data_IF_784153711211
#
_entry.id   IF_784153711211
#
_cell.length_a   1.000
_cell.length_b   1.000
_cell.length_c   1.000
_cell.angle_alpha   90.00
_cell.angle_beta   90.00
_cell.angle_gamma   90.00
#
_symmetry.space_group_name_H-M   'P 1'
#
loop_
_entity.id
_entity.type
_entity.pdbx_description
1 polymer ?
#
# COMPACT_ATOMS: atom_id res chain seq x y z
N UNK A 1 -58.01 29.44 -21.08
CA UNK A 1 -56.72 29.65 -20.13
C UNK A 1 -56.08 29.20 -20.55
N UNK A 2 -54.07 29.44 -21.18
CA UNK A 2 -53.33 28.80 -21.97
C UNK A 2 -53.04 27.51 -21.08
N UNK A 3 -52.80 26.23 -21.76
CA UNK A 3 -52.09 24.61 -21.44
C UNK A 3 -50.43 24.94 -22.02
N UNK A 4 -49.12 25.50 -21.23
CA UNK A 4 -48.39 24.90 -21.72
C UNK A 4 -47.57 23.96 -20.91
N UNK A 5 -47.09 22.92 -22.01
CA UNK A 5 -46.38 22.10 -21.17
C UNK A 5 -45.00 22.14 -21.40
N UNK A 6 -44.19 21.85 -20.23
CA UNK A 6 -42.72 22.26 -20.12
C UNK A 6 -41.87 21.03 -20.19
N UNK A 7 -41.00 20.08 -20.86
CA UNK A 7 -40.44 19.26 -20.96
C UNK A 7 -39.17 19.11 -20.90
N UNK A 8 -38.80 18.86 -19.55
CA UNK A 8 -36.76 19.21 -19.56
C UNK A 8 -36.51 17.68 -20.04
N UNK A 9 -34.77 17.68 -20.78
CA UNK A 9 -34.41 16.61 -21.02
C UNK A 9 -33.06 16.94 -21.05
N UNK A 10 -32.08 15.70 -20.23
CA UNK A 10 -31.06 15.91 -19.68
C UNK A 10 -29.85 15.07 -20.61
N UNK A 11 -29.35 14.94 -21.17
CA UNK A 11 -28.59 14.06 -21.68
C UNK A 11 -27.04 13.66 -21.05
N UNK A 12 -26.25 12.70 -21.34
CA UNK A 12 -25.14 12.09 -20.81
C UNK A 12 -23.94 13.13 -20.57
N UNK A 13 -24.03 14.03 -21.28
CA UNK A 13 -22.76 14.92 -21.49
C UNK A 13 -23.63 15.82 -20.49
N UNK A 14 -25.11 16.36 -19.67
CA UNK A 14 -25.47 17.37 -18.91
C UNK A 14 -25.65 18.26 -19.68
N UNK A 15 -26.07 18.10 -21.26
CA UNK A 15 -26.53 19.32 -21.95
C UNK A 15 -28.61 19.54 -21.40
N UNK A 16 -28.71 20.10 -21.07
CA UNK A 16 -30.34 20.30 -21.12
C UNK A 16 -30.89 20.86 -22.47
N UNK A 17 -32.38 20.14 -22.59
CA UNK A 17 -33.12 20.39 -24.39
C UNK A 17 -34.03 20.55 -23.07
N UNK A 18 -34.99 21.93 -23.25
CA UNK A 18 -36.11 22.84 -22.52
C UNK A 18 -37.31 22.61 -23.73
N UNK A 19 -37.97 22.13 -23.74
CA UNK A 19 -39.17 22.47 -25.09
C UNK A 19 -40.18 22.54 -24.25
N UNK A 20 -40.72 23.89 -24.62
CA UNK A 20 -41.70 24.38 -24.06
C UNK A 20 -42.77 24.08 -25.18
N UNK A 21 -44.39 23.35 -25.07
CA UNK A 21 -45.73 23.96 -25.83
C UNK A 21 -46.65 24.25 -25.49
N UNK A 22 -47.53 24.96 -26.58
CA UNK A 22 -48.95 25.21 -25.92
C UNK A 22 -49.42 24.25 -26.12
N UNK A 23 -50.50 23.75 -25.76
CA UNK A 23 -51.15 22.42 -25.80
C UNK A 23 -52.47 22.90 -26.25
N UNK A 24 -53.31 24.15 -26.70
CA UNK A 24 -53.92 25.18 -27.32
C UNK A 24 -53.48 25.34 -28.84
N UNK A 25 -52.62 25.84 -28.73
CA UNK A 25 -51.70 26.20 -30.26
C UNK A 25 -50.98 25.05 -31.23
N UNK A 26 -51.00 24.16 -30.30
CA UNK A 26 -49.41 23.42 -30.75
C UNK A 26 -48.35 24.08 -31.15
N UNK A 27 -48.09 25.21 -30.96
CA UNK A 27 -46.80 25.90 -31.12
C UNK A 27 -45.86 24.81 -30.10
N UNK A 28 -44.68 24.72 -30.28
CA UNK A 28 -43.48 24.88 -29.59
C UNK A 28 -42.35 25.27 -29.64
N UNK A 29 -41.93 25.51 -29.01
CA UNK A 29 -40.37 26.20 -28.79
C UNK A 29 -39.06 25.61 -27.88
N UNK A 30 -38.11 25.59 -28.73
CA UNK A 30 -36.88 24.52 -28.01
C UNK A 30 -35.42 25.36 -27.68
N UNK A 31 -34.82 24.93 -26.18
CA UNK A 31 -33.97 26.11 -26.17
C UNK A 31 -32.90 24.59 -25.78
N UNK A 32 -32.10 24.41 -26.34
CA UNK A 32 -30.71 24.15 -25.48
C UNK A 32 -29.80 24.91 -24.76
N UNK A 33 -29.89 24.43 -23.24
CA UNK A 33 -28.81 25.21 -22.83
C UNK A 33 -27.78 24.18 -22.32
N UNK A 34 -26.13 24.05 -23.21
CA UNK A 34 -25.35 23.65 -23.37
C UNK A 34 -24.43 24.42 -21.93
N UNK A 35 -24.18 23.81 -20.79
CA UNK A 35 -23.90 24.25 -19.89
C UNK A 35 -22.32 24.91 -20.28
N UNK A 36 -22.58 25.96 -20.38
CA UNK A 36 -20.61 26.38 -20.77
C UNK A 36 -19.77 26.84 -20.04
N UNK A 37 -19.49 25.39 -18.88
CA UNK A 37 -18.52 25.70 -18.56
C UNK A 37 -17.62 25.28 -20.29
N UNK A 38 -17.04 25.58 -20.66
CA UNK A 38 -16.31 25.75 -22.26
C UNK A 38 -14.90 26.55 -21.03
N UNK A 39 -14.28 25.23 -20.31
CA UNK A 39 -12.97 25.95 -20.10
C UNK A 39 -11.96 25.93 -22.07
N UNK A 40 -11.62 27.05 -21.66
CA UNK A 40 -10.74 27.37 -22.61
C UNK A 40 -9.62 25.83 -22.49
N UNK A 41 -9.32 25.69 -23.95
CA UNK A 41 -8.17 25.20 -24.05
C UNK A 41 -7.17 25.22 -22.84
N UNK A 42 -6.56 26.30 -22.81
CA UNK A 42 -5.32 26.70 -22.04
C UNK A 42 -5.75 26.25 -20.13
N UNK A 43 -7.22 26.72 -20.14
CA UNK A 43 -7.62 26.25 -18.98
C UNK A 43 -8.11 24.79 -18.52
N UNK A 44 -7.92 24.23 -19.24
CA UNK A 44 -8.56 22.70 -19.69
C UNK A 44 -6.53 21.93 -19.75
N UNK A 45 -5.84 22.88 -20.14
CA UNK A 45 -4.03 22.43 -20.12
C UNK A 45 -3.76 22.13 -19.13
N UNK A 46 -3.91 23.61 -18.19
CA UNK A 46 -3.08 24.32 -17.23
C UNK A 46 -4.20 22.89 -15.71
N UNK A 47 -5.34 23.13 -16.13
CA UNK A 47 -6.14 21.90 -14.43
C UNK A 47 -4.94 20.35 -14.90
N UNK A 48 -5.14 20.12 -16.24
CA UNK A 48 -4.33 18.46 -16.93
C UNK A 48 -2.86 19.01 -15.96
N UNK A 49 -1.89 19.75 -16.47
CA UNK A 49 -0.91 19.88 -15.57
C UNK A 49 -1.10 19.71 -13.87
N UNK A 50 -1.44 20.84 -13.71
CA UNK A 50 -1.80 20.66 -12.28
C UNK A 50 -2.60 19.17 -11.36
N UNK A 51 -3.13 18.62 -12.22
CA UNK A 51 -3.45 17.27 -11.78
C UNK A 51 -2.04 16.16 -11.60
N UNK A 52 -1.33 16.35 -12.70
CA UNK A 52 -0.36 15.59 -12.91
C UNK A 52 0.73 15.99 -11.62
N UNK A 53 0.83 17.53 -11.68
CA UNK A 53 1.93 17.55 -10.51
C UNK A 53 1.08 16.91 -9.45
N UNK A 54 0.27 17.28 -8.77
CA UNK A 54 -0.20 16.55 -7.67
C UNK A 54 -0.66 15.02 -7.46
N UNK A 55 -0.42 14.77 -8.97
CA UNK A 55 -0.49 12.74 -8.67
C UNK A 55 0.76 12.48 -8.31
N UNK A 56 1.94 13.31 -8.93
CA UNK A 56 3.63 12.64 -8.86
C UNK A 56 3.56 13.10 -6.75
N UNK A 57 2.94 14.51 -6.78
CA UNK A 57 3.55 14.60 -5.30
C UNK A 57 2.83 13.74 -4.21
N UNK A 58 1.21 13.11 -4.38
CA UNK A 58 0.97 12.03 -3.79
C UNK A 58 1.98 10.82 -3.91
N UNK A 59 2.15 10.60 -4.96
CA UNK A 59 2.79 9.24 -5.15
C UNK A 59 4.15 9.77 -4.76
N UNK A 60 4.69 10.54 -4.03
CA UNK A 60 6.10 10.57 -3.88
C UNK A 60 5.73 10.35 -2.21
N UNK A 61 4.81 11.14 -1.54
CA UNK A 61 4.35 11.04 -0.29
C UNK A 61 3.50 9.68 -0.16
N UNK A 62 3.06 9.14 -1.02
CA UNK A 62 2.95 7.52 -0.42
C UNK A 62 4.53 6.68 -0.39
N UNK A 63 5.26 6.77 -1.04
CA UNK A 63 6.23 5.96 -1.21
C UNK A 63 6.98 6.70 0.18
N UNK A 64 7.21 7.69 0.74
CA UNK A 64 7.47 8.26 1.35
C UNK A 64 6.81 7.76 2.73
N UNK A 65 5.96 7.55 2.91
CA UNK A 65 5.27 6.69 3.95
C UNK A 65 4.98 5.25 3.98
N UNK A 66 5.26 4.78 2.99
CA UNK A 66 5.59 2.93 2.64
C UNK A 66 6.72 2.59 3.15
N UNK A 67 8.24 3.49 2.67
CA UNK A 67 8.91 3.26 3.22
C UNK A 67 9.32 3.61 4.66
N UNK A 68 8.45 4.79 5.35
CA UNK A 68 8.80 4.66 6.74
C UNK A 68 8.02 3.43 7.80
N UNK A 69 7.11 2.82 7.03
CA UNK A 69 6.29 2.15 7.44
C UNK A 69 7.14 0.80 7.60
N UNK A 70 7.87 0.90 6.43
CA UNK A 70 8.84 -1.01 5.90
C UNK A 70 9.99 -0.78 7.14
N UNK A 71 10.71 0.55 7.32
CA UNK A 71 11.95 0.49 8.22
C UNK A 71 11.06 0.53 9.77
N UNK A 72 9.66 0.78 10.02
CA UNK A 72 9.28 0.77 11.49
C UNK A 72 9.09 -0.45 11.27
N UNK A 73 8.36 -1.31 10.39
CA UNK A 73 8.02 -2.88 10.58
C UNK A 73 9.24 -3.78 10.55
N UNK A 74 10.48 -3.07 10.31
CA UNK A 74 11.79 -3.74 10.61
C UNK A 74 12.33 -3.82 11.70
N UNK A 75 12.53 -2.39 12.17
CA UNK A 75 12.99 -2.16 13.78
C UNK A 75 11.79 -3.35 14.61
N UNK A 76 10.74 -3.22 14.38
CA UNK A 76 9.55 -3.94 15.46
C UNK A 76 10.09 -5.66 15.05
N UNK A 77 10.67 -6.06 14.39
CA UNK A 77 10.45 -7.24 13.73
C UNK A 77 11.71 -8.02 14.40
N UNK A 78 12.88 -6.86 14.42
CA UNK A 78 14.11 -7.30 14.89
C UNK A 78 14.25 -7.01 16.40
N UNK A 79 13.55 -6.45 17.02
CA UNK A 79 13.79 -5.74 18.48
C UNK A 79 12.49 -7.15 18.94
N UNK A 80 11.97 -7.87 18.27
CA UNK A 80 10.87 -9.24 18.75
C UNK A 80 11.57 -10.09 18.53
N UNK A 81 12.41 -10.32 17.91
CA UNK A 81 13.55 -11.65 17.33
C UNK A 81 14.77 -11.51 18.37
N UNK A 82 14.97 -10.36 18.82
CA UNK A 82 15.74 -10.19 20.03
C UNK A 82 15.58 -10.57 21.39
N UNK A 83 13.98 -10.17 21.23
CA UNK A 83 12.99 -10.73 22.56
C UNK A 83 13.30 -11.93 22.87
N UNK A 84 12.78 -12.59 21.58
CA UNK A 84 11.77 -14.03 21.48
C UNK A 84 13.76 -15.18 21.96
N UNK A 85 14.35 -14.58 21.28
CA UNK A 85 15.79 -15.74 21.13
C UNK A 85 17.19 -14.72 21.39
N UNK A 86 16.77 -13.95 22.19
CA UNK A 86 17.88 -13.44 23.44
C UNK A 86 19.05 -14.24 23.76
N UNK A 87 18.28 -15.94 24.52
CA UNK A 87 19.04 -16.61 25.23
C UNK A 87 20.55 -17.16 24.01
N UNK A 88 19.96 -16.85 23.15
CA UNK A 88 20.77 -17.68 21.62
C UNK A 88 21.48 -16.54 20.88
N UNK A 89 21.18 -15.11 21.15
CA UNK A 89 22.13 -14.35 20.56
C UNK A 89 23.70 -13.80 21.37
N UNK A 90 24.59 -13.52 20.95
CA UNK A 90 25.77 -13.47 21.73
C UNK A 90 25.84 -11.77 22.30
N UNK A 91 26.42 -11.44 22.85
CA UNK A 91 26.55 -9.79 23.24
C UNK A 91 27.00 -9.46 22.18
N UNK A 92 27.89 -9.51 21.34
CA UNK A 92 28.67 -9.04 20.09
C UNK A 92 26.80 -8.58 18.89
N UNK A 93 26.44 -9.64 19.15
CA UNK A 93 25.36 -9.86 17.83
C UNK A 93 24.15 -8.77 18.64
N UNK A 94 24.05 -8.70 19.85
CA UNK A 94 22.72 -7.79 20.58
C UNK A 94 23.52 -6.62 20.61
N UNK A 95 24.56 -6.12 20.43
CA UNK A 95 25.05 -4.69 20.60
C UNK A 95 25.21 -4.19 19.05
N UNK A 96 25.43 -5.37 18.37
CA UNK A 96 25.18 -4.82 16.93
C UNK A 96 23.86 -4.40 16.19
N UNK A 97 22.87 -5.18 16.27
CA UNK A 97 21.55 -5.19 16.54
C UNK A 97 21.22 -3.98 17.32
N UNK A 98 21.28 -3.66 18.48
CA UNK A 98 20.46 -2.08 18.80
C UNK A 98 21.24 -1.25 18.10
N UNK A 99 22.90 -1.09 18.27
CA UNK A 99 23.21 -0.13 17.43
C UNK A 99 22.88 0.51 16.26
N UNK A 100 22.13 -0.67 15.35
CA UNK A 100 21.69 -0.90 14.01
C UNK A 100 19.99 -0.37 13.96
N UNK A 101 19.57 -1.16 15.19
CA UNK A 101 18.51 0.05 15.62
C UNK A 101 17.80 0.95 16.16
N UNK A 102 19.44 1.62 16.89
CA UNK A 102 18.73 3.00 17.01
C UNK A 102 19.65 4.00 16.30
N UNK A 103 20.28 3.51 15.59
CA UNK A 103 20.94 4.23 14.07
C UNK A 103 19.16 4.59 13.15
N UNK A 104 19.18 3.10 13.03
CA UNK A 104 17.31 3.40 11.82
C UNK A 104 15.93 4.22 12.89
N UNK A 105 16.04 4.26 14.24
CA UNK A 105 15.07 5.01 14.59
C UNK A 105 15.03 6.49 14.82
N UNK A 106 16.66 6.80 14.58
CA UNK A 106 16.75 8.12 14.00
C UNK A 106 16.48 8.64 12.91
N UNK A 107 16.90 7.30 11.85
CA UNK A 107 16.62 7.76 10.52
C UNK A 107 14.85 8.07 10.31
N UNK A 108 14.12 7.32 11.27
CA UNK A 108 12.78 7.43 11.10
C UNK A 108 12.09 8.74 11.05
N UNK A 109 12.66 9.36 12.07
CA UNK A 109 12.09 10.51 12.47
C UNK A 109 12.60 11.64 11.50
N UNK A 110 13.33 11.22 10.47
CA UNK A 110 13.65 11.98 9.28
C UNK A 110 12.65 12.45 8.42
N UNK A 111 12.59 13.68 7.59
CA UNK A 111 11.71 13.79 6.44
C UNK A 111 12.13 13.49 5.30
N UNK A 112 13.28 12.74 5.66
CA UNK A 112 14.26 12.62 4.15
C UNK A 112 14.05 11.05 3.40
N UNK A 113 13.46 11.01 2.77
CA UNK A 113 12.76 9.27 2.11
C UNK A 113 14.29 8.43 1.44
N UNK A 114 15.35 9.48 0.71
CA UNK A 114 16.52 8.68 0.50
C UNK A 114 17.25 8.06 1.74
N UNK A 115 17.19 8.67 3.04
CA UNK A 115 17.67 8.28 4.58
C UNK A 115 17.16 6.96 5.10
N UNK A 116 15.77 7.60 4.96
CA UNK A 116 14.52 6.31 5.32
C UNK A 116 14.90 4.95 4.59
N UNK A 117 15.32 5.22 3.48
CA UNK A 117 15.81 3.76 2.52
C UNK A 117 16.89 3.13 3.34
N UNK A 118 18.09 4.16 2.89
CA UNK A 118 19.38 4.04 3.35
C UNK A 118 19.72 3.33 4.34
N UNK A 119 18.76 3.65 5.67
CA UNK A 119 18.34 3.65 6.93
C UNK A 119 18.21 1.53 6.71
N UNK A 120 17.07 1.36 6.37
CA UNK A 120 16.54 0.22 6.01
C UNK A 120 17.48 -0.66 5.13
N UNK A 121 17.97 -0.29 4.32
CA UNK A 121 19.23 -1.55 3.57
C UNK A 121 20.56 -1.80 4.78
N UNK A 122 20.86 -0.19 5.42
CA UNK A 122 21.54 -0.69 6.64
C UNK A 122 21.22 -1.74 7.77
N UNK A 123 20.18 -1.97 8.23
CA UNK A 123 19.36 -2.09 9.13
C UNK A 123 18.75 -3.77 8.68
N UNK A 124 18.67 -3.94 7.43
CA UNK A 124 19.10 -5.41 6.63
C UNK A 124 20.79 -5.82 6.68
N UNK A 125 21.33 -5.39 6.51
CA UNK A 125 22.61 -5.66 6.18
C UNK A 125 23.08 -6.10 7.49
N UNK A 126 23.22 -5.12 8.45
CA UNK A 126 23.53 -5.75 9.69
C UNK A 126 22.75 -7.03 10.24
N UNK A 127 21.31 -7.24 10.60
CA UNK A 127 20.97 -7.97 11.17
C UNK A 127 20.93 -9.46 10.19
N UNK A 128 20.89 -9.40 8.75
CA UNK A 128 21.25 -10.65 8.10
C UNK A 128 22.40 -11.69 8.34
N UNK A 129 23.72 -11.27 8.80
CA UNK A 129 24.85 -11.86 9.51
C UNK A 129 24.28 -12.90 10.58
N UNK A 130 23.64 -11.85 11.48
CA UNK A 130 23.02 -12.61 12.62
C UNK A 130 21.63 -13.76 12.73
N UNK A 131 21.03 -12.78 11.92
CA UNK A 131 20.16 -14.49 11.35
C UNK A 131 20.42 -15.46 10.73
N UNK A 132 21.37 -15.12 10.35
CA UNK A 132 21.93 -16.83 9.79
C UNK A 132 22.48 -17.18 10.32
N UNK A 133 23.37 -16.90 11.77
CA UNK A 133 23.83 -17.50 12.68
C UNK A 133 22.99 -18.12 13.66
N UNK A 134 21.78 -17.13 13.92
CA UNK A 134 20.77 -17.93 14.71
C UNK A 134 20.14 -18.98 14.11
N UNK A 135 19.96 -19.01 12.71
CA UNK A 135 19.58 -20.22 11.91
C UNK A 135 19.85 -21.52 12.13
N UNK A 136 21.29 -20.98 11.25
CA UNK A 136 22.55 -22.48 11.50
C UNK A 136 22.83 -22.73 13.35
N UNK A 137 22.46 -22.34 14.32
CA UNK A 137 22.16 -22.93 15.72
C UNK A 137 21.01 -23.61 16.00
N UNK A 138 19.82 -23.15 15.52
CA UNK A 138 18.79 -23.56 15.64
C UNK A 138 18.98 -24.74 14.60
N UNK A 139 19.53 -24.87 13.18
CA UNK A 139 19.68 -26.60 13.06
C UNK A 139 20.40 -27.50 13.93
N UNK A 140 21.29 -26.82 13.51
CA UNK A 140 22.68 -27.53 14.65
C UNK A 140 21.89 -28.56 16.00
N UNK A 141 21.05 -27.91 16.68
CA UNK A 141 20.89 -28.54 18.12
C UNK A 141 19.32 -29.25 17.91
N UNK A 142 18.89 -29.03 16.33
CA UNK A 142 17.76 -30.07 16.07
C UNK A 142 18.47 -30.94 15.24
N UNK A 143 19.71 -31.07 14.80
CA UNK A 143 20.51 -32.47 14.93
C UNK A 143 21.02 -33.52 15.41
N UNK A 144 20.91 -32.55 17.15
CA UNK A 144 22.38 -33.53 17.72
C UNK A 144 20.80 -34.50 18.93
N UNK A 145 20.16 -35.25 18.02
CA UNK A 145 19.18 -36.76 18.81
C UNK A 145 19.52 -37.66 18.20
N UNK A 146 20.53 -38.34 18.70
CA UNK A 146 21.20 -39.73 18.28
C UNK A 146 20.08 -40.52 19.11
N UNK A 147 19.21 -41.42 18.76
CA UNK A 147 18.80 -41.94 19.78
C UNK A 147 17.50 -42.99 19.87
N UNK A 148 17.64 -43.89 19.05
CA UNK A 148 16.99 -45.28 19.10
C UNK A 148 15.16 -45.40 18.66
N UNK A 149 14.90 -46.26 17.96
CA UNK A 149 14.18 -47.44 18.68
C UNK A 149 13.15 -47.54 17.62
N UNK A 150 13.49 -48.31 16.67
CA UNK A 150 13.01 -49.94 16.31
C UNK A 150 11.09 -49.94 16.23
N UNK A 151 10.53 -50.01 15.50
CA UNK A 151 9.52 -50.66 15.16
C UNK A 151 8.02 -50.53 15.19
N UNK A 152 7.45 -51.09 14.31
CA UNK A 152 5.85 -51.22 14.42
C UNK A 152 5.30 -51.14 13.13
N UNK A 153 4.84 -52.06 12.59
CA UNK A 153 4.47 -51.33 11.66
C UNK A 153 2.78 -51.73 12.03
N UNK A 154 1.55 -50.87 11.03
CA UNK A 154 0.85 -51.44 10.95
C UNK A 154 0.12 -50.96 9.30
N UNK A 155 -0.63 -51.60 8.24
CA UNK A 155 -1.25 -51.75 6.98
C UNK A 155 -2.57 -50.77 7.49
N UNK A 156 -3.03 -49.80 6.55
CA UNK A 156 -4.08 -49.23 7.11
C UNK A 156 -4.89 -48.34 5.30
N UNK A 157 -4.59 -49.60 4.73
CA UNK A 157 -5.64 -48.68 3.16
C UNK A 157 -6.86 -48.39 3.61
N UNK A 158 -7.05 -46.71 3.23
CA UNK A 158 -8.61 -46.93 3.20
C UNK A 158 -8.56 -45.31 1.74
N UNK A 159 -8.86 -45.77 0.67
CA UNK A 159 -9.66 -45.78 -1.08
C UNK A 159 -10.52 -44.54 -0.52
N UNK A 160 -10.22 -43.10 -0.40
CA UNK A 160 -11.71 -42.69 -0.78
C UNK A 160 -11.76 -42.26 -2.22
N UNK A 161 -12.27 -42.78 -3.18
CA UNK A 161 -13.15 -42.46 -3.87
C UNK A 161 -14.11 -41.13 -3.48
N UNK A 162 -14.43 -40.06 -4.66
CA UNK A 162 -15.59 -39.64 -5.46
C UNK A 162 -15.18 -38.32 -5.58
#
# INVERSE_FOLDING_TARGET
>A
IPQIEVTFDIDANGIVHVTAQDKGTGKSTDITITSSTNLSEEEIDKAVKEAEQFAEEDKKRKEKVDNKNKLDGMIFSVEQTMKDSGDKLTDDDKATLNAAIDAAKKELESDDDERIKAAYDTLMNAVQPVFQKLYQNAQGAAGANPGAGANGGNDGDTEFHQ
#
